data_IF_070652517369
#
_entry.id   IF_070652517369
#
_cell.length_a   1.000
_cell.length_b   1.000
_cell.length_c   1.000
_cell.angle_alpha   90.00
_cell.angle_beta   90.00
_cell.angle_gamma   90.00
#
_symmetry.space_group_name_H-M   'P 1'
#
loop_
_entity.id
_entity.type
_entity.pdbx_description
1 polymer ?
#
# COMPACT_ATOMS: atom_id res chain seq x y z
N UNK A 1 -33.62 29.85 -78.12
CA UNK A 1 -34.68 31.05 -77.54
C UNK A 1 -34.09 30.98 -76.06
N UNK A 2 -33.96 32.80 -75.34
CA UNK A 2 -33.59 32.98 -74.48
C UNK A 2 -34.14 32.14 -73.19
N UNK A 3 -33.02 31.92 -71.96
CA UNK A 3 -32.95 31.86 -70.94
C UNK A 3 -34.17 32.46 -69.84
N UNK A 4 -34.34 31.66 -68.86
CA UNK A 4 -34.74 32.02 -67.24
C UNK A 4 -33.96 31.27 -66.36
N UNK A 5 -32.73 31.33 -65.76
CA UNK A 5 -32.44 31.06 -64.78
C UNK A 5 -32.92 31.49 -62.93
N UNK A 6 -33.48 30.37 -62.20
CA UNK A 6 -34.01 30.83 -60.95
C UNK A 6 -32.97 30.16 -60.16
N UNK A 7 -32.22 31.07 -59.64
CA UNK A 7 -31.79 30.76 -58.47
C UNK A 7 -31.74 30.71 -56.95
N UNK A 8 -32.22 29.08 -56.90
CA UNK A 8 -32.73 28.79 -55.40
C UNK A 8 -31.18 29.10 -54.31
N UNK A 9 -31.73 30.15 -53.53
CA UNK A 9 -31.16 30.50 -52.39
C UNK A 9 -31.02 29.51 -51.27
N UNK A 10 -29.66 28.95 -50.93
CA UNK A 10 -29.60 27.84 -50.28
C UNK A 10 -28.91 28.66 -48.58
N UNK A 11 -30.36 28.65 -48.35
CA UNK A 11 -29.88 29.24 -46.30
C UNK A 11 -29.10 28.24 -45.39
N UNK A 12 -27.69 28.85 -45.58
CA UNK A 12 -27.04 28.11 -44.45
C UNK A 12 -26.83 28.78 -43.44
N UNK A 13 -27.85 27.37 -42.56
CA UNK A 13 -28.51 27.57 -41.24
C UNK A 13 -26.66 27.23 -40.44
N UNK A 14 -26.18 28.56 -40.06
CA UNK A 14 -25.13 28.31 -39.08
C UNK A 14 -25.09 28.16 -37.99
N UNK A 15 -25.48 26.57 -37.09
CA UNK A 15 -25.91 26.35 -35.62
C UNK A 15 -24.49 26.34 -35.29
N UNK A 16 -24.16 27.42 -34.57
CA UNK A 16 -22.93 27.55 -34.04
C UNK A 16 -23.34 27.07 -32.05
N UNK A 17 -23.74 25.75 -32.20
CA UNK A 17 -23.25 25.20 -30.64
C UNK A 17 -22.06 26.00 -29.49
N UNK A 18 -22.18 26.85 -29.17
CA UNK A 18 -20.65 26.76 -28.00
C UNK A 18 -21.47 25.80 -26.91
N UNK A 19 -20.00 24.72 -27.26
CA UNK A 19 -19.93 23.64 -25.84
C UNK A 19 -19.30 24.93 -25.21
N UNK A 20 -19.53 25.49 -24.26
CA UNK A 20 -19.16 26.17 -23.09
C UNK A 20 -18.90 24.73 -22.24
N UNK A 21 -17.56 24.28 -21.92
CA UNK A 21 -17.12 23.28 -21.15
C UNK A 21 -17.24 23.67 -20.02
N UNK A 22 -18.33 23.42 -18.70
CA UNK A 22 -18.64 24.04 -17.42
C UNK A 22 -16.99 24.20 -17.14
N UNK A 23 -16.59 24.97 -16.88
CA UNK A 23 -15.26 24.74 -15.83
C UNK A 23 -15.64 24.38 -14.50
N UNK A 24 -14.96 23.12 -14.45
CA UNK A 24 -14.91 22.07 -13.11
C UNK A 24 -14.26 23.39 -12.06
N UNK A 25 -15.65 24.15 -11.24
CA UNK A 25 -14.80 24.46 -10.26
C UNK A 25 -13.72 23.46 -9.70
N UNK A 26 -12.47 24.03 -9.41
CA UNK A 26 -11.72 23.50 -8.75
C UNK A 26 -12.00 23.02 -7.52
N UNK A 27 -12.96 21.69 -6.93
CA UNK A 27 -12.61 20.55 -6.12
C UNK A 27 -11.68 20.55 -6.74
N UNK A 28 -10.74 21.93 -5.27
CA UNK A 28 -9.40 21.16 -5.16
C UNK A 28 -9.30 19.70 -4.59
N UNK A 29 -8.59 18.92 -5.05
CA UNK A 29 -8.94 17.89 -5.04
C UNK A 29 -9.14 17.41 -3.30
N UNK A 30 -10.25 16.98 -2.74
CA UNK A 30 -10.54 16.21 -1.82
C UNK A 30 -9.36 15.32 -1.05
N UNK A 31 -7.99 15.43 -1.74
CA UNK A 31 -6.69 14.61 -1.22
C UNK A 31 -7.54 14.18 -0.07
N UNK A 32 -7.84 12.75 0.22
CA UNK A 32 -8.02 11.70 1.16
C UNK A 32 -6.55 11.56 1.25
N UNK A 33 -5.81 12.46 1.77
CA UNK A 33 -4.75 12.54 2.65
C UNK A 33 -5.42 11.86 4.12
N UNK A 34 -5.22 10.60 4.49
CA UNK A 34 -5.68 9.91 5.80
C UNK A 34 -4.78 10.83 6.31
N UNK A 35 -4.73 11.34 7.07
CA UNK A 35 -3.54 12.53 7.84
C UNK A 35 -3.99 11.03 8.80
N UNK A 36 -2.61 10.19 9.40
CA UNK A 36 -2.59 9.25 10.49
C UNK A 36 -3.07 10.18 11.51
N UNK A 37 -4.21 9.53 11.79
CA UNK A 37 -4.53 11.29 13.05
C UNK A 37 -5.30 10.66 14.43
N UNK A 38 -4.42 9.07 14.60
CA UNK A 38 -3.66 8.97 16.01
C UNK A 38 -2.95 8.13 15.85
N UNK A 39 -2.10 8.38 17.07
CA UNK A 39 -0.73 7.86 17.65
C UNK A 39 -1.05 6.09 17.46
N UNK A 40 -2.07 5.69 17.41
CA UNK A 40 -1.95 4.47 17.33
C UNK A 40 -2.05 3.76 15.90
N UNK A 41 -2.95 4.98 15.24
CA UNK A 41 -2.68 4.46 13.36
C UNK A 41 -1.23 4.94 12.72
N UNK A 42 -0.40 5.24 13.67
CA UNK A 42 1.43 5.48 12.86
C UNK A 42 2.38 5.00 13.87
N UNK A 43 1.92 3.68 15.17
CA UNK A 43 2.50 2.72 15.23
C UNK A 43 2.04 2.02 14.21
N UNK A 44 1.06 1.52 14.30
CA UNK A 44 0.70 -0.03 13.60
C UNK A 44 -0.53 0.43 12.05
N UNK A 45 0.61 1.24 11.26
CA UNK A 45 -0.49 1.30 10.06
C UNK A 45 -1.08 0.39 9.49
N UNK A 46 -2.10 0.97 8.56
CA UNK A 46 -2.75 0.27 8.24
C UNK A 46 -2.09 0.60 6.36
N UNK A 47 -1.68 1.20 5.82
CA UNK A 47 -0.54 2.03 4.86
C UNK A 47 0.68 2.38 5.51
N UNK A 48 1.71 1.77 4.57
CA UNK A 48 2.82 2.69 4.94
C UNK A 48 3.38 2.66 3.65
N UNK A 49 4.82 3.23 3.85
CA UNK A 49 5.76 3.99 2.04
C UNK A 49 6.78 3.30 2.35
N UNK A 50 7.72 2.65 1.58
CA UNK A 50 8.70 2.64 0.96
C UNK A 50 9.36 4.04 0.11
N UNK A 51 10.08 4.81 0.86
CA UNK A 51 10.56 5.81 0.54
C UNK A 51 11.91 6.63 0.36
N UNK A 52 13.09 5.97 0.13
CA UNK A 52 14.11 5.70 0.07
C UNK A 52 14.57 5.76 -1.34
N UNK A 53 16.18 6.25 -1.65
CA UNK A 53 16.28 5.72 -2.95
C UNK A 53 15.65 6.75 -4.05
N UNK A 54 15.08 8.07 -3.41
CA UNK A 54 14.23 9.65 -4.74
C UNK A 54 12.74 8.70 -5.25
N UNK A 55 12.41 7.62 -4.47
CA UNK A 55 11.44 7.06 -4.47
C UNK A 55 10.11 6.83 -3.63
N UNK A 56 8.85 7.09 -3.66
CA UNK A 56 7.91 6.64 -2.97
C UNK A 56 7.15 5.73 -3.39
N UNK A 57 6.72 4.36 -2.55
CA UNK A 57 5.93 3.03 -3.18
C UNK A 57 5.18 3.13 -1.79
N UNK A 58 3.91 3.35 -1.87
CA UNK A 58 2.64 2.96 -1.05
C UNK A 58 1.90 1.27 -0.86
N UNK A 59 1.72 1.21 0.41
CA UNK A 59 1.38 -0.53 0.10
C UNK A 59 0.35 -0.66 1.33
N UNK A 60 -0.73 -1.47 1.31
CA UNK A 60 -1.32 -1.50 2.20
C UNK A 60 -1.14 -3.12 2.96
N UNK A 61 -1.64 -2.94 4.11
CA UNK A 61 -1.24 -4.17 5.42
C UNK A 61 -1.41 -5.19 4.73
N UNK A 62 -2.71 -5.64 3.50
CA UNK A 62 -2.90 -6.91 3.13
C UNK A 62 -2.27 -7.13 1.74
N UNK A 63 -1.56 -6.14 1.81
CA UNK A 63 -0.42 -6.15 0.44
C UNK A 63 -0.62 -5.71 -1.01
N UNK A 64 -1.95 -5.17 -0.57
CA UNK A 64 -2.52 -4.49 -2.13
C UNK A 64 -2.11 -3.02 -2.43
N UNK A 65 -2.25 -3.00 -3.69
CA UNK A 65 -2.23 -1.53 -3.98
C UNK A 65 -3.27 -0.13 -2.94
N UNK A 66 -2.35 0.74 -3.00
CA UNK A 66 -3.33 2.00 -2.70
C UNK A 66 -2.99 3.39 -3.16
N UNK A 67 -3.76 4.26 -3.35
CA UNK A 67 -3.57 5.56 -3.47
C UNK A 67 -3.51 6.10 -2.09
N UNK A 68 -4.00 6.21 -1.10
CA UNK A 68 -4.36 6.51 0.00
C UNK A 68 -2.66 6.87 1.12
N UNK A 69 -2.60 8.03 1.61
CA UNK A 69 -1.09 8.70 1.66
C UNK A 69 -0.50 9.03 0.40
N UNK A 70 -0.72 8.80 -0.80
CA UNK A 70 -0.07 10.06 -1.44
C UNK A 70 -0.21 11.22 -1.39
N UNK A 71 0.58 12.01 -1.58
CA UNK A 71 0.28 13.44 -1.72
C UNK A 71 -0.29 13.24 -3.61
N UNK A 72 0.02 12.77 -4.67
CA UNK A 72 -0.75 12.65 -6.02
C UNK A 72 -1.73 12.03 -6.39
N UNK A 73 -2.34 11.14 -5.34
CA UNK A 73 -3.40 10.27 -5.62
C UNK A 73 -2.74 8.91 -6.26
N UNK A 74 -1.53 8.53 -6.15
CA UNK A 74 -1.10 7.69 -7.11
C UNK A 74 -0.10 6.55 -6.02
N UNK A 75 0.10 5.13 -6.18
CA UNK A 75 0.90 4.56 -5.52
C UNK A 75 2.53 5.05 -5.25
N UNK A 76 2.59 4.85 -6.65
CA UNK A 76 4.19 5.23 -6.54
C UNK A 76 3.84 6.64 -6.99
N UNK A 77 5.64 7.32 -6.20
CA UNK A 77 6.02 8.97 -6.63
C UNK A 77 7.28 8.75 -7.23
N UNK A 78 7.58 9.37 -8.72
CA UNK A 78 8.75 9.69 -8.86
C UNK A 78 9.01 10.73 -9.67
N UNK A 79 9.74 11.65 -9.40
CA UNK A 79 10.30 11.69 -8.42
C UNK A 79 9.70 11.94 -7.11
N UNK A 80 10.43 11.67 -6.20
CA UNK A 80 9.42 11.56 -4.84
C UNK A 80 9.13 13.08 -4.57
N UNK A 81 7.50 13.26 -4.29
CA UNK A 81 7.23 15.09 -3.55
C UNK A 81 7.01 15.79 -5.53
N UNK A 82 7.37 14.90 -6.31
CA UNK A 82 7.43 15.68 -7.70
C UNK A 82 5.94 15.39 -8.42
N UNK A 83 5.93 14.07 -8.89
CA UNK A 83 4.63 13.67 -9.40
C UNK A 83 4.41 12.06 -9.32
N UNK A 84 3.15 11.66 -9.61
CA UNK A 84 3.13 10.25 -9.92
C UNK A 84 4.01 9.16 -11.16
N UNK A 85 3.98 8.39 -10.36
CA UNK A 85 4.35 7.32 -11.35
C UNK A 85 3.86 5.70 -11.46
N UNK A 86 3.33 5.48 -10.84
CA UNK A 86 2.10 4.39 -10.51
C UNK A 86 0.99 4.58 -9.94
N UNK A 87 0.07 4.06 -10.53
CA UNK A 87 -1.61 4.90 -10.07
C UNK A 87 -1.88 3.54 -8.96
N UNK A 88 -1.85 2.11 -9.67
CA UNK A 88 -2.01 1.40 -8.62
C UNK A 88 -1.63 0.06 -9.41
N UNK A 89 -1.05 -1.31 -8.44
CA UNK A 89 -0.29 -2.28 -8.77
C UNK A 89 -0.77 -3.17 -7.30
N UNK A 90 -0.18 -4.08 -7.84
CA UNK A 90 -0.07 -5.29 -7.13
C UNK A 90 0.48 -6.59 -7.40
N UNK A 91 0.65 -7.78 -6.19
CA UNK A 91 1.59 -8.94 -6.60
C UNK A 91 0.58 -10.39 -6.63
N UNK A 92 0.59 -10.80 -8.29
CA UNK A 92 -0.62 -11.95 -8.58
C UNK A 92 0.54 -13.26 -8.31
N UNK A 93 -0.41 -14.12 -8.28
CA UNK A 93 0.79 -15.81 -8.00
C UNK A 93 0.28 -16.33 -8.10
N UNK A 94 0.46 -17.55 -9.39
CA UNK A 94 -0.39 -18.80 -9.11
C UNK A 94 0.01 -20.09 -9.22
N UNK A 95 -0.44 -20.65 -8.38
CA UNK A 95 0.36 -22.12 -8.38
C UNK A 95 -0.76 -23.77 -8.97
N UNK A 96 0.21 -24.46 -9.62
CA UNK A 96 -0.92 -25.60 -9.95
C UNK A 96 -0.19 -26.81 -9.14
N UNK A 97 -1.50 -27.26 -8.31
CA UNK A 97 -1.54 -28.22 -7.19
C UNK A 97 -2.07 -29.67 -7.05
N UNK A 98 -1.51 -30.57 -6.93
CA UNK A 98 -2.66 -32.11 -7.14
C UNK A 98 -3.14 -31.97 -5.97
N UNK A 99 -3.29 -30.65 -4.95
CA UNK A 99 -4.24 -30.75 -3.62
C UNK A 99 -5.19 -30.52 -4.39
N UNK A 100 -5.34 -30.06 -5.81
CA UNK A 100 -7.06 -29.77 -6.00
C UNK A 100 -7.23 -30.91 -7.05
N UNK A 101 -8.85 -30.68 -7.66
CA UNK A 101 -9.18 -31.67 -8.81
C UNK A 101 -8.12 -31.55 -10.30
N UNK A 102 -8.07 -33.05 -10.88
CA UNK A 102 -7.29 -32.79 -11.81
C UNK A 102 -8.06 -31.50 -13.07
N UNK A 103 -9.09 -31.42 -13.19
CA UNK A 103 -10.30 -30.68 -13.92
C UNK A 103 -9.61 -28.72 -13.56
N UNK A 104 -9.65 -28.43 -12.21
CA UNK A 104 -9.22 -27.22 -12.10
C UNK A 104 -8.10 -27.58 -10.80
N UNK A 105 -6.50 -27.42 -11.60
CA UNK A 105 -5.63 -27.69 -10.39
C UNK A 105 -4.90 -26.73 -10.13
N UNK A 106 -5.40 -25.46 -10.73
CA UNK A 106 -4.64 -24.18 -10.62
C UNK A 106 -5.10 -23.64 -9.91
N UNK A 107 -4.49 -22.90 -8.94
CA UNK A 107 -5.22 -21.36 -8.17
C UNK A 107 -4.48 -20.49 -8.21
N UNK A 108 -5.06 -19.36 -7.67
CA UNK A 108 -4.33 -17.92 -8.56
C UNK A 108 -4.89 -17.06 -7.28
N UNK A 109 -3.75 -16.25 -6.42
CA UNK A 109 -3.88 -15.52 -5.36
C UNK A 109 -3.29 -14.21 -5.74
N UNK A 110 -3.12 -13.36 -4.74
CA UNK A 110 -2.54 -12.03 -4.56
C UNK A 110 -3.62 -10.20 -4.96
N UNK A 111 -3.04 -9.25 -5.51
CA UNK A 111 -4.17 -7.87 -5.46
C UNK A 111 -3.46 -7.36 -6.85
N UNK A 112 -4.47 -6.83 -7.24
CA UNK A 112 -4.12 -6.13 -8.89
C UNK A 112 -4.93 -4.85 -8.38
N UNK A 113 -5.95 -3.97 -9.36
CA UNK A 113 -6.62 -2.85 -8.96
C UNK A 113 -7.68 -3.41 -8.22
N UNK A 114 -8.21 -4.81 -8.03
CA UNK A 114 -9.14 -5.50 -6.77
C UNK A 114 -7.96 -6.07 -6.05
N UNK A 115 -8.54 -5.97 -5.05
CA UNK A 115 -7.82 -6.97 -3.75
C UNK A 115 -8.46 -8.54 -3.50
N UNK A 116 -8.01 -9.58 -3.74
CA UNK A 116 -8.10 -10.85 -3.47
C UNK A 116 -7.75 -11.48 -1.76
N UNK A 117 -6.81 -10.37 -1.47
CA UNK A 117 -6.70 -11.02 -0.34
C UNK A 117 -6.42 -9.91 1.51
N UNK A 118 -6.49 -10.47 2.01
CA UNK A 118 -6.56 -9.75 3.49
C UNK A 118 -5.51 -9.91 4.56
N UNK A 119 -5.37 -8.78 5.44
CA UNK A 119 -4.05 -9.02 6.19
C UNK A 119 -4.17 -10.38 7.28
N UNK A 120 -3.30 -10.64 7.35
CA UNK A 120 -3.26 -12.04 8.48
C UNK A 120 -2.31 -13.19 8.43
N UNK A 121 -1.99 -13.87 9.27
CA UNK A 121 -1.53 -15.22 8.67
C UNK A 121 -2.10 -16.13 9.07
N UNK A 122 -2.26 -17.37 7.68
CA UNK A 122 -2.98 -18.32 8.13
C UNK A 122 -2.31 -19.08 9.37
N UNK A 123 -3.94 -19.58 9.86
CA UNK A 123 -3.65 -20.26 11.56
C UNK A 123 -4.02 -21.69 10.71
N UNK A 124 -2.85 -22.81 11.84
CA UNK A 124 -3.46 -24.56 11.58
C UNK A 124 -3.56 -24.56 13.19
N UNK A 125 -4.26 -25.96 12.74
CA UNK A 125 -4.29 -26.71 14.36
C UNK A 125 -2.77 -27.53 14.40
N UNK A 126 -2.98 -28.54 15.71
CA UNK A 126 -1.83 -29.13 15.81
C UNK A 126 -1.19 -30.15 15.40
N UNK A 127 -2.56 -30.30 13.94
CA UNK A 127 -1.70 -31.78 13.05
C UNK A 127 -1.42 -30.84 11.77
N UNK A 128 -1.25 -29.51 12.08
CA UNK A 128 -1.08 -28.75 10.32
C UNK A 128 -2.05 -28.22 9.23
N UNK A 129 -3.11 -28.64 9.96
CA UNK A 129 -4.45 -28.29 9.28
C UNK A 129 -4.71 -26.73 8.92
N UNK A 130 -5.15 -26.44 7.90
CA UNK A 130 -5.52 -25.03 7.75
C UNK A 130 -7.31 -24.70 8.63
N UNK A 131 -7.03 -23.77 9.75
CA UNK A 131 -8.20 -23.74 10.36
C UNK A 131 -9.22 -22.50 10.07
N UNK A 132 -7.89 -21.56 9.67
CA UNK A 132 -8.61 -19.87 9.10
C UNK A 132 -7.09 -19.46 9.54
N UNK A 133 -7.52 -17.89 9.36
CA UNK A 133 -6.95 -17.09 9.55
C UNK A 133 -6.76 -16.18 10.56
N UNK A 134 -6.06 -15.54 11.26
CA UNK A 134 -5.72 -14.39 12.33
C UNK A 134 -6.76 -13.54 11.66
N UNK A 135 -6.96 -12.32 12.91
CA UNK A 135 -7.59 -10.84 12.96
C UNK A 135 -6.81 -9.91 11.90
N UNK A 136 -7.65 -9.45 11.22
CA UNK A 136 -6.57 -8.36 10.62
C UNK A 136 -6.04 -7.45 11.30
N UNK A 137 -6.76 -6.97 12.56
CA UNK A 137 -6.51 -5.90 13.53
C UNK A 137 -5.27 -6.14 14.18
N UNK A 138 -4.72 -7.62 14.03
CA UNK A 138 -3.47 -7.67 14.71
C UNK A 138 -1.88 -7.38 13.91
N UNK A 139 -2.60 -6.57 12.65
CA UNK A 139 -1.37 -6.58 11.79
C UNK A 139 -1.46 -5.46 10.96
N UNK A 140 -0.44 -4.60 10.77
CA UNK A 140 -0.08 -3.70 10.37
C UNK A 140 1.23 -3.98 8.59
N UNK A 141 1.36 -2.48 8.65
CA UNK A 141 2.38 -2.92 7.56
C UNK A 141 3.73 -2.61 8.59
N UNK A 142 4.26 -3.32 8.47
CA UNK A 142 6.12 -3.63 8.82
C UNK A 142 7.01 -2.70 7.92
N UNK A 143 7.60 -1.50 8.45
CA UNK A 143 8.58 -0.94 8.22
C UNK A 143 9.37 -0.68 8.59
N UNK A 144 11.31 -1.45 8.34
CA UNK A 144 12.52 -1.44 8.90
C UNK A 144 13.52 -0.40 8.19
N UNK A 145 14.42 -0.11 8.70
CA UNK A 145 15.83 0.85 7.92
C UNK A 145 16.96 0.33 9.15
N UNK A 146 18.01 0.22 8.46
CA UNK A 146 19.04 0.23 9.32
C UNK A 146 18.88 1.32 10.23
N UNK A 147 19.54 2.17 9.78
CA UNK A 147 20.18 4.06 10.17
C UNK A 147 19.08 4.87 11.43
N UNK A 148 17.73 3.93 11.06
CA UNK A 148 16.33 4.47 11.81
C UNK A 148 16.63 5.59 12.83
N UNK A 149 17.27 5.10 14.00
CA UNK A 149 18.01 5.72 15.15
C UNK A 149 18.61 7.24 14.65
N UNK A 150 19.67 7.12 13.96
CA UNK A 150 20.47 8.25 13.37
C UNK A 150 20.54 8.79 12.38
N UNK A 151 19.40 8.64 11.40
CA UNK A 151 18.89 9.34 10.56
C UNK A 151 18.34 10.84 10.37
N UNK A 152 18.68 12.09 9.48
CA UNK A 152 17.63 12.57 9.14
C UNK A 152 15.95 12.15 8.62
N UNK A 153 14.88 11.90 9.69
CA UNK A 153 13.96 11.62 9.16
C UNK A 153 12.74 12.46 8.30
N UNK A 154 12.90 13.18 8.17
CA UNK A 154 12.17 14.84 7.85
C UNK A 154 11.69 14.49 6.90
N UNK A 155 12.57 13.92 5.61
CA UNK A 155 11.98 13.00 4.59
C UNK A 155 11.00 12.34 4.62
N UNK A 156 11.54 11.26 5.34
CA UNK A 156 10.70 9.90 5.54
C UNK A 156 9.04 10.49 5.84
N UNK A 157 9.16 11.23 7.36
CA UNK A 157 8.13 11.45 8.34
C UNK A 157 6.94 12.63 7.11
N UNK A 158 7.77 13.39 6.34
CA UNK A 158 7.00 14.50 5.49
C UNK A 158 6.19 13.77 4.51
N UNK A 159 6.72 12.66 3.85
CA UNK A 159 6.50 11.82 3.08
C UNK A 159 4.90 10.37 3.32
N UNK A 160 5.80 9.97 4.46
CA UNK A 160 4.69 8.89 5.46
C UNK A 160 3.33 9.82 6.23
N UNK A 161 3.15 11.43 6.13
CA UNK A 161 2.16 11.72 6.33
C UNK A 161 1.57 12.51 5.21
N UNK A 162 1.83 12.47 4.05
CA UNK A 162 1.11 12.82 2.53
C UNK A 162 1.26 13.96 2.36
N UNK A 163 2.52 15.12 2.87
CA UNK A 163 3.08 15.99 2.66
C UNK A 163 3.79 16.33 0.99
N UNK A 164 3.29 17.38 0.26
CA UNK A 164 4.12 17.73 -0.99
C UNK A 164 5.00 18.18 -0.56
N UNK A 165 5.55 18.65 0.40
CA UNK A 165 7.07 19.22 0.50
C UNK A 165 8.00 17.87 1.45
N UNK A 166 9.00 18.09 1.18
CA UNK A 166 9.83 16.91 1.89
C UNK A 166 10.41 17.39 3.26
N UNK A 167 9.98 18.94 3.87
CA UNK A 167 9.90 19.30 4.84
C UNK A 167 9.19 20.08 5.61
N UNK A 168 7.94 19.40 5.24
CA UNK A 168 6.87 19.28 6.19
C UNK A 168 6.59 19.03 7.83
N UNK A 169 6.96 18.16 7.82
CA UNK A 169 6.64 17.22 8.88
C UNK A 169 6.82 18.21 10.43
N UNK A 170 6.39 18.14 11.31
CA UNK A 170 6.46 18.50 12.84
C UNK A 170 7.82 17.48 13.23
N UNK A 171 8.40 18.64 14.03
CA UNK A 171 8.66 17.29 15.29
C UNK A 171 8.78 16.17 16.02
N UNK A 172 7.46 16.36 16.30
CA UNK A 172 6.18 15.16 16.80
C UNK A 172 6.21 14.52 15.56
N UNK A 173 5.89 14.65 14.15
CA UNK A 173 5.57 13.42 13.33
C UNK A 173 6.67 12.86 13.03
N UNK A 174 8.04 13.49 12.87
CA UNK A 174 9.38 12.63 12.78
C UNK A 174 9.48 11.55 13.98
N UNK A 175 9.17 12.44 15.24
CA UNK A 175 9.44 11.40 16.61
C UNK A 175 8.33 9.97 16.23
N UNK A 176 7.01 10.18 15.87
CA UNK A 176 6.18 9.19 16.04
C UNK A 176 6.78 8.17 15.17
N UNK A 177 7.23 8.51 13.50
CA UNK A 177 7.89 8.10 12.56
C UNK A 177 8.90 7.22 13.42
N UNK A 178 9.81 7.65 14.11
CA UNK A 178 10.80 7.22 14.66
C UNK A 178 10.57 6.09 15.71
N UNK A 179 9.67 6.23 16.35
CA UNK A 179 9.00 5.46 17.28
C UNK A 179 8.60 4.27 16.21
N UNK A 180 7.67 4.50 15.65
CA UNK A 180 7.55 3.06 14.71
C UNK A 180 8.53 2.86 13.98
N UNK A 181 9.80 3.21 13.35
CA UNK A 181 10.41 2.30 12.97
C UNK A 181 10.89 1.17 14.23
N UNK A 182 11.18 2.02 15.36
CA UNK A 182 11.86 1.43 17.09
C UNK A 182 11.03 -0.23 17.28
N UNK A 183 9.39 0.26 16.69
CA UNK A 183 8.20 -0.38 17.49
C UNK A 183 8.90 -1.55 16.31
N UNK A 184 8.86 -1.30 14.96
CA UNK A 184 8.88 -2.43 14.37
C UNK A 184 10.32 -3.39 14.51
N UNK A 185 11.43 -2.57 14.66
CA UNK A 185 12.21 -3.26 14.77
C UNK A 185 12.87 -4.39 15.95
N UNK A 186 11.74 -4.13 16.75
CA UNK A 186 11.79 -4.81 18.02
C UNK A 186 10.75 -5.77 18.00
N UNK A 187 9.80 -5.95 17.28
CA UNK A 187 8.39 -6.83 17.43
C UNK A 187 8.53 -7.40 15.92
N UNK A 188 10.12 -7.61 14.92
CA UNK A 188 9.85 -8.05 13.71
C UNK A 188 9.33 -9.12 13.58
N UNK A 189 8.32 -9.56 12.96
CA UNK A 189 7.86 -11.24 12.49
C UNK A 189 8.51 -11.91 11.79
N UNK A 190 10.07 -12.25 12.21
CA UNK A 190 10.77 -12.79 11.68
C UNK A 190 9.44 -14.82 12.16
N UNK A 191 8.77 -14.82 13.23
CA UNK A 191 8.31 -15.96 13.70
C UNK A 191 7.31 -16.14 13.15
N UNK A 192 6.86 -15.50 11.63
CA UNK A 192 5.78 -15.34 10.27
C UNK A 192 7.21 -15.74 9.19
N UNK A 193 7.99 -15.41 9.38
CA UNK A 193 9.22 -15.82 8.20
C UNK A 193 9.28 -14.26 7.55
N UNK A 194 9.13 -12.94 8.36
CA UNK A 194 9.74 -11.64 7.72
C UNK A 194 11.36 -12.06 7.72
N UNK A 195 11.75 -11.56 6.55
CA UNK A 195 13.16 -11.62 6.92
C UNK A 195 14.19 -11.07 7.91
N UNK A 196 15.39 -11.34 7.39
CA UNK A 196 16.78 -10.76 8.63
C UNK A 196 17.56 -11.25 8.57
N UNK A 197 18.68 -10.28 8.65
CA UNK A 197 20.29 -10.78 8.88
C UNK A 197 20.56 -11.58 9.74
N UNK A 198 20.97 -12.76 10.14
CA UNK A 198 21.22 -13.56 11.61
C UNK A 198 22.83 -13.24 11.46
N UNK A 199 23.05 -12.30 12.30
CA UNK A 199 24.51 -11.98 12.48
C UNK A 199 25.10 -13.02 13.50
N UNK A 200 24.72 -13.86 14.85
CA UNK A 200 25.14 -14.43 15.26
C UNK A 200 24.61 -15.98 15.02
N UNK A 201 24.14 -16.28 13.83
CA UNK A 201 23.68 -17.87 13.25
C UNK A 201 22.97 -18.54 14.33
N UNK A 202 22.24 -17.94 15.05
CA UNK A 202 21.23 -18.88 16.07
C UNK A 202 20.16 -19.21 15.83
N UNK A 203 19.61 -18.84 14.39
CA UNK A 203 18.35 -19.08 14.10
C UNK A 203 17.21 -18.33 14.48
N UNK A 204 17.23 -17.16 15.37
CA UNK A 204 16.04 -16.55 15.70
C UNK A 204 16.67 -15.37 16.07
N UNK A 205 15.61 -14.36 15.74
CA UNK A 205 15.47 -13.19 15.26
C UNK A 205 15.89 -12.42 16.90
N UNK A 206 17.05 -12.06 17.47
CA UNK A 206 17.08 -11.12 18.10
C UNK A 206 17.19 -9.41 17.84
N UNK A 207 16.32 -8.47 18.25
CA UNK A 207 16.73 -7.14 17.76
C UNK A 207 18.13 -6.53 18.42
N UNK A 208 18.54 -6.97 19.18
CA UNK A 208 19.98 -6.57 19.85
C UNK A 208 20.83 -6.76 19.14
N UNK A 209 21.16 -8.00 18.43
CA UNK A 209 22.32 -8.73 17.49
C UNK A 209 22.17 -8.39 16.23
N UNK A 210 20.77 -8.73 15.54
CA UNK A 210 20.54 -9.11 14.23
C UNK A 210 20.14 -7.46 13.73
N UNK A 211 19.59 -7.55 12.19
CA UNK A 211 19.34 -6.80 11.24
C UNK A 211 17.68 -6.84 10.64
N UNK A 212 16.14 -6.41 11.22
CA UNK A 212 15.54 -6.86 10.49
C UNK A 212 15.15 -6.32 8.90
N UNK A 213 14.65 -7.16 8.27
CA UNK A 213 14.54 -6.89 6.75
C UNK A 213 14.88 -7.69 5.99
N UNK A 214 15.13 -7.15 4.35
CA UNK A 214 15.81 -8.10 3.30
C UNK A 214 17.28 -8.27 3.64
N UNK A 215 18.14 -9.09 4.06
CA UNK A 215 19.67 -8.79 3.54
C UNK A 215 19.91 -7.93 2.92
N UNK A 216 21.07 -7.04 3.01
CA UNK A 216 21.59 -5.71 1.80
C UNK A 216 20.46 -5.07 2.02
N UNK A 217 18.98 -4.71 2.19
CA UNK A 217 18.23 -3.66 1.83
C UNK A 217 18.72 -2.62 2.89
N UNK A 218 18.42 -1.13 2.49
CA UNK A 218 18.92 0.32 3.45
C UNK A 218 17.53 0.01 3.66
N UNK A 219 15.75 -0.11 3.30
CA UNK A 219 14.85 0.16 3.38
C UNK A 219 14.35 -1.60 3.66
N UNK A 220 13.22 -2.19 4.54
CA UNK A 220 11.95 -3.00 4.17
C UNK A 220 10.84 -2.86 4.38
N UNK A 221 9.70 -3.10 3.64
CA UNK A 221 8.74 -3.02 3.90
C UNK A 221 7.92 -4.54 3.82
N UNK A 222 7.25 -5.20 4.94
CA UNK A 222 7.04 -6.19 4.89
C UNK A 222 5.33 -6.74 4.96
N UNK A 223 4.22 -7.18 4.48
CA UNK A 223 3.09 -7.34 5.10
C UNK A 223 2.94 -8.85 5.23
N UNK A 224 1.85 -9.17 6.11
CA UNK A 224 0.87 -10.53 6.35
C UNK A 224 0.05 -10.82 5.65
N UNK A 225 -0.45 -11.36 4.63
CA UNK A 225 -1.19 -11.17 4.00
C UNK A 225 -1.64 -12.59 3.72
N UNK A 226 -3.27 -12.93 3.77
CA UNK A 226 -3.90 -14.34 2.83
C UNK A 226 -5.45 -14.60 2.51
N UNK A 227 -5.48 -15.58 2.01
CA UNK A 227 -7.20 -15.46 1.52
C UNK A 227 -8.16 -16.15 1.85
N UNK A 228 -7.40 -16.63 2.68
CA UNK A 228 -8.60 -17.98 3.79
C UNK A 228 -9.50 -17.34 4.93
N UNK A 229 -10.47 -17.55 4.72
CA UNK A 229 -11.60 -16.85 5.74
C UNK A 229 -11.37 -16.82 7.29
N UNK A 230 -11.42 -15.80 7.62
CA UNK A 230 -11.16 -15.33 9.14
C UNK A 230 -11.99 -16.54 10.22
N UNK A 231 -11.37 -17.06 11.42
CA UNK A 231 -12.24 -17.84 12.05
C UNK A 231 -12.96 -16.90 12.58
N UNK A 232 -14.45 -17.33 13.50
CA UNK A 232 -15.19 -16.32 13.69
C UNK A 232 -16.03 -17.60 15.35
N UNK A 233 -16.42 -16.72 16.02
CA UNK A 233 -16.97 -17.78 16.72
C UNK A 233 -18.58 -17.13 16.68
N UNK A 234 -19.41 -17.55 17.61
CA UNK A 234 -21.12 -17.79 17.26
C UNK A 234 -21.29 -16.37 17.01
N UNK A 235 -21.30 -15.64 18.12
CA UNK A 235 -21.34 -13.92 17.83
C UNK A 235 -20.95 -13.38 16.76
N UNK A 236 -20.02 -14.14 15.78
CA UNK A 236 -19.26 -13.33 14.80
C UNK A 236 -17.51 -12.45 15.30
N UNK A 237 -17.54 -12.50 16.42
CA UNK A 237 -16.21 -12.18 16.88
C UNK A 237 -15.21 -13.04 16.29
N UNK A 238 -13.86 -12.70 15.96
CA UNK A 238 -12.55 -13.45 15.36
C UNK A 238 -12.24 -13.92 16.77
N UNK A 239 -11.67 -15.59 16.26
CA UNK A 239 -10.93 -16.12 17.87
C UNK A 239 -9.97 -16.27 17.20
N UNK A 240 -8.83 -15.73 16.42
CA UNK A 240 -7.84 -15.48 15.94
C UNK A 240 -6.55 -14.89 16.25
#
# INVERSE_FOLDING_TARGET
>A
MKKQSYLIMLTMCVFSTALFARTTVSQGAVHQTSRTTGTDEVINPGVSVVNINNMAYWIAKDGAGTTQGSPNGEQADYPIFTGGFIYEDGMLWGVKSSAYSESEPVRVGGSTYAQGMKAGNVRYDGAGNVIGSDDPTNHHVWRVRTDWNTADLTRDASNFYGYTSPTAASAEEIQNVKDQYEYDWNNWRADLGAPYDDVDNNGAYDPTVDVPGYPGADQTVWTISNDVPTIVDANGDSIG
#
